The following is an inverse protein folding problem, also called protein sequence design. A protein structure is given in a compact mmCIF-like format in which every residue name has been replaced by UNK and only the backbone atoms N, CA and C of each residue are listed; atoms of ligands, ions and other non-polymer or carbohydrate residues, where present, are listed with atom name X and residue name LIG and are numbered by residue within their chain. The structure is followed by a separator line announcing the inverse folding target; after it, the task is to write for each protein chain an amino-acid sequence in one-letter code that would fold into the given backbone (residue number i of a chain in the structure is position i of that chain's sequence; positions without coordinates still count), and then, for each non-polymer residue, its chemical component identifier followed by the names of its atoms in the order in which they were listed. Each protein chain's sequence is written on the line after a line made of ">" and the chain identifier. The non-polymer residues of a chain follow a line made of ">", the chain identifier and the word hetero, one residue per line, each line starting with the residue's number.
data_IF_431759501575
#
_entry.id   IF_431759501575
#
_cell.length_a   1.000
_cell.length_b   1.000
_cell.length_c   1.000
_cell.angle_alpha   90.00
_cell.angle_beta   90.00
_cell.angle_gamma   90.00
#
_symmetry.space_group_name_H-M   'P 1'
#
loop_
_entity.id
_entity.type
_entity.pdbx_description
1 polymer ?
#
# COMPACT_ATOMS: atom_id res chain seq x y z
N UNK A 1 -21.14 -7.95 5.89
CA UNK A 1 -20.47 -7.27 6.33
C UNK A 1 -19.19 -7.74 6.79
N UNK A 2 -18.11 -7.00 6.67
CA UNK A 2 -16.78 -7.83 6.86
C UNK A 2 -16.21 -7.03 8.32
N UNK A 3 -16.41 -7.70 9.59
CA UNK A 3 -16.10 -6.66 11.27
C UNK A 3 -14.71 -7.08 10.59
N UNK A 4 -14.05 -6.22 11.26
CA UNK A 4 -12.33 -6.27 11.32
C UNK A 4 -12.31 -6.68 12.56
N UNK A 5 -11.52 -7.67 12.91
CA UNK A 5 -11.06 -8.34 13.97
C UNK A 5 -10.31 -7.36 15.24
N UNK A 6 -8.85 -7.41 14.25
CA UNK A 6 -8.11 -6.47 15.18
C UNK A 6 -7.36 -5.67 14.05
N UNK A 7 -6.94 -4.94 14.39
CA UNK A 7 -6.02 -3.59 13.92
C UNK A 7 -4.52 -3.46 14.67
N UNK A 8 -3.47 -3.48 13.49
CA UNK A 8 -2.23 -3.50 14.13
C UNK A 8 -2.11 -2.10 13.32
N UNK A 9 -0.89 -1.23 13.92
CA UNK A 9 -0.55 -0.37 13.45
C UNK A 9 0.99 -0.34 13.57
N UNK A 10 1.91 0.01 12.79
CA UNK A 10 3.05 0.00 12.61
C UNK A 10 3.77 1.89 12.48
N UNK A 11 4.30 1.49 13.33
CA UNK A 11 5.55 3.72 13.58
C UNK A 11 6.90 2.59 13.35
N UNK A 12 7.64 3.77 12.95
CA UNK A 12 8.82 4.17 13.24
C UNK A 12 9.37 4.12 14.36
N UNK A 13 10.02 3.33 15.12
CA UNK A 13 10.40 3.67 16.59
C UNK A 13 11.39 5.10 16.50
N UNK A 14 12.21 5.52 15.40
CA UNK A 14 12.88 6.99 15.88
C UNK A 14 12.12 8.05 15.43
N UNK A 15 10.90 8.02 15.33
CA UNK A 15 9.89 9.06 15.38
C UNK A 15 9.40 9.39 16.73
N UNK A 16 9.14 10.93 16.74
CA UNK A 16 8.72 11.30 17.85
C UNK A 16 7.29 11.81 18.04
N UNK A 17 6.23 11.36 19.20
CA UNK A 17 5.03 12.33 19.08
C UNK A 17 4.66 13.75 18.14
N UNK A 18 3.79 13.64 17.37
CA UNK A 18 3.87 15.43 16.72
C UNK A 18 5.26 15.86 15.83
N UNK A 19 5.99 15.19 15.61
CA UNK A 19 7.16 15.54 15.06
C UNK A 19 6.90 15.33 13.45
N UNK A 20 7.66 15.87 12.92
CA UNK A 20 7.66 14.73 10.78
C UNK A 20 8.54 13.96 10.82
N UNK A 21 7.98 12.97 10.58
CA UNK A 21 8.42 11.88 10.06
C UNK A 21 9.56 11.70 8.98
N UNK A 22 10.94 10.79 9.26
CA UNK A 22 11.16 10.84 8.11
C UNK A 22 10.77 10.21 6.82
N UNK A 23 10.50 10.96 5.78
CA UNK A 23 10.24 10.44 4.36
C UNK A 23 10.49 9.00 3.69
N UNK A 24 11.71 9.06 3.78
CA UNK A 24 12.13 7.72 3.23
C UNK A 24 12.26 6.89 3.84
N UNK A 25 12.45 6.44 5.21
CA UNK A 25 12.02 5.62 6.46
C UNK A 25 10.71 5.09 6.34
N UNK A 26 10.04 6.17 6.44
CA UNK A 26 8.56 5.59 6.24
C UNK A 26 8.12 5.25 4.86
N UNK A 27 8.49 5.69 3.59
CA UNK A 27 8.21 4.84 2.44
C UNK A 27 8.67 3.31 2.22
N UNK A 28 9.60 3.41 3.28
CA UNK A 28 10.50 1.39 3.28
C UNK A 28 9.46 1.02 3.69
N UNK A 29 8.98 1.28 5.10
CA UNK A 29 8.21 0.89 6.41
C UNK A 29 6.78 0.83 5.18
N UNK A 30 6.32 1.60 4.64
CA UNK A 30 4.93 1.74 3.71
C UNK A 30 5.05 -0.03 2.87
N UNK A 31 6.36 -0.06 1.85
CA UNK A 31 6.35 -0.97 0.85
C UNK A 31 6.23 -2.24 1.43
N UNK A 32 7.63 -2.44 2.89
CA UNK A 32 7.31 -3.34 3.65
C UNK A 32 6.57 -4.00 3.83
N UNK A 33 5.11 -3.28 4.33
CA UNK A 33 3.82 -3.79 4.85
C UNK A 33 3.14 -4.24 4.07
N UNK A 34 3.51 -3.46 2.84
CA UNK A 34 2.14 -4.01 1.47
C UNK A 34 2.80 -5.03 1.28
N UNK A 35 4.02 -5.76 0.85
CA UNK A 35 4.78 -6.31 -0.05
C UNK A 35 5.03 -7.85 1.11
N UNK A 36 5.33 -7.37 2.13
CA UNK A 36 5.52 -8.77 3.14
C UNK A 36 4.64 -8.82 3.90
N UNK A 37 4.44 -7.82 5.19
CA UNK A 37 4.20 -7.92 6.50
C UNK A 37 2.93 -9.01 6.38
N UNK A 38 1.84 -7.84 5.14
CA UNK A 38 0.78 -7.85 5.16
C UNK A 38 -0.01 -9.33 4.25
N UNK A 39 1.27 -9.82 3.37
CA UNK A 39 1.18 -11.02 2.68
C UNK A 39 1.40 -12.14 3.71
N UNK A 40 2.02 -11.92 4.53
CA UNK A 40 2.62 -13.38 6.04
C UNK A 40 1.01 -13.27 6.46
N UNK A 41 0.62 -12.13 6.91
CA UNK A 41 -0.73 -12.23 7.82
C UNK A 41 -2.11 -12.68 6.94
N UNK A 42 -1.74 -12.32 5.68
CA UNK A 42 -3.12 -13.44 4.98
C UNK A 42 -2.98 -14.52 4.78
N UNK A 43 -1.51 -15.22 4.83
CA UNK A 43 -1.43 -16.77 5.28
C UNK A 43 -1.74 -17.60 6.01
N UNK A 44 -1.94 -16.20 7.27
CA UNK A 44 -2.60 -17.25 7.83
C UNK A 44 -4.09 -17.90 8.39
N UNK A 45 -4.59 -18.94 8.68
CA UNK A 45 -5.60 -20.03 8.46
C UNK A 45 -7.17 -18.99 8.19
N UNK A 46 -7.37 -18.42 9.82
CA UNK A 46 -7.87 -17.47 9.89
C UNK A 46 -8.33 -16.09 9.21
N UNK A 47 -7.46 -15.95 8.54
CA UNK A 47 -7.50 -14.54 7.88
C UNK A 47 -8.10 -14.17 6.57
N UNK A 48 -9.29 -14.06 6.38
CA UNK A 48 -9.87 -13.78 5.27
C UNK A 48 -8.97 -12.65 4.43
N UNK A 49 -8.93 -11.36 5.03
CA UNK A 49 -7.92 -10.14 4.11
C UNK A 49 -7.63 -9.28 4.91
N UNK A 50 -6.15 -8.55 4.48
CA UNK A 50 -5.82 -7.39 5.12
C UNK A 50 -6.10 -6.48 4.38
N UNK A 51 -6.59 -5.08 5.29
CA UNK A 51 -6.91 -3.96 4.31
C UNK A 51 -5.85 -3.22 5.10
N UNK A 52 -5.18 -2.33 4.09
CA UNK A 52 -3.89 -1.40 4.54
C UNK A 52 -4.33 0.16 4.61
N UNK A 53 -4.22 1.10 5.45
CA UNK A 53 -4.50 2.24 5.37
C UNK A 53 -2.95 3.06 5.74
N UNK A 54 -2.61 4.24 5.45
CA UNK A 54 -1.82 5.51 6.06
C UNK A 54 -0.95 4.71 4.94
N UNK A 55 -0.40 4.18 3.97
CA UNK A 55 0.90 4.21 3.24
C UNK A 55 1.08 5.00 2.54
N UNK A 56 2.84 5.10 2.42
CA UNK A 56 3.11 6.33 1.59
C UNK A 56 4.06 5.73 0.78
N UNK A 57 3.55 5.80 -0.71
CA UNK A 57 4.04 5.16 -1.74
C UNK A 57 4.71 6.17 -2.78
N UNK A 58 6.12 5.46 -3.23
CA UNK A 58 6.60 6.61 -4.46
C UNK A 58 5.81 6.41 -5.94
N UNK A 59 5.85 8.06 -6.33
CA UNK A 59 5.56 8.52 -7.60
C UNK A 59 6.38 8.74 -8.51
N UNK A 60 6.60 8.90 -9.41
CA UNK A 60 7.28 9.59 -10.88
C UNK A 60 6.70 11.00 -11.27
N UNK A 61 7.21 11.97 -10.71
CA UNK A 61 6.86 13.05 -10.91
C UNK A 61 7.76 13.46 -12.49
N UNK A 62 6.93 14.47 -13.02
CA UNK A 62 7.13 14.60 -14.15
C UNK A 62 6.93 15.95 -14.08
N UNK A 63 8.21 16.86 -14.04
CA UNK A 63 8.25 18.13 -13.68
C UNK A 63 8.82 19.41 -15.56
N UNK A 64 7.96 19.82 -15.81
CA UNK A 64 8.07 20.42 -17.24
C UNK A 64 8.99 21.63 -17.11
N UNK A 65 10.02 21.46 -18.19
CA UNK A 65 11.32 22.76 -18.28
C UNK A 65 10.77 23.99 -19.18
N UNK A 66 9.90 24.82 -18.22
CA UNK A 66 9.06 25.89 -19.11
C UNK A 66 9.82 26.41 -20.40
N UNK A 67 11.43 26.52 -20.66
CA UNK A 67 11.76 27.14 -21.49
C UNK A 67 11.95 26.06 -22.77
N UNK A 68 12.19 24.77 -22.24
CA UNK A 68 12.33 23.85 -23.40
C UNK A 68 10.82 23.60 -24.19
N UNK A 69 9.88 24.02 -23.50
CA UNK A 69 8.43 23.64 -23.73
C UNK A 69 7.91 24.48 -24.71
N UNK A 70 8.55 25.87 -24.69
CA UNK A 70 8.11 27.45 -25.19
C UNK A 70 8.86 27.03 -26.81
N UNK A 71 10.43 26.60 -26.32
CA UNK A 71 11.24 26.53 -27.81
C UNK A 71 10.46 25.23 -28.39
N UNK A 72 10.09 24.22 -28.05
CA UNK A 72 9.55 23.09 -28.77
C UNK A 72 7.83 23.05 -29.23
N UNK A 73 7.54 23.76 -28.39
CA UNK A 73 5.94 23.87 -28.72
C UNK A 73 5.18 23.08 -28.03
N UNK A 74 5.97 22.13 -27.04
CA UNK A 74 5.18 21.03 -26.34
C UNK A 74 4.39 21.42 -25.43
N UNK A 75 3.04 20.68 -25.10
CA UNK A 75 2.14 21.29 -23.95
C UNK A 75 2.32 20.09 -22.79
N UNK A 76 1.62 20.16 -21.79
CA UNK A 76 1.51 19.16 -20.97
C UNK A 76 0.17 18.21 -21.52
N UNK A 77 -0.24 18.38 -22.45
CA UNK A 77 -1.43 17.34 -22.31
C UNK A 77 -0.66 16.32 -23.41
N UNK A 78 0.16 17.09 -24.26
CA UNK A 78 1.70 16.21 -25.64
C UNK A 78 2.02 15.02 -24.49
N UNK A 79 2.23 15.83 -23.39
CA UNK A 79 2.99 14.87 -22.44
C UNK A 79 2.54 13.86 -22.08
N UNK A 80 0.92 14.08 -21.57
CA UNK A 80 0.47 13.25 -20.61
C UNK A 80 -0.02 11.82 -21.76
N UNK A 81 -0.41 12.36 -22.93
CA UNK A 81 -0.81 11.40 -23.77
C UNK A 81 0.17 10.58 -24.44
N UNK A 82 1.41 11.42 -24.75
CA UNK A 82 2.33 10.22 -25.16
C UNK A 82 2.72 9.13 -23.73
N UNK A 83 2.83 9.36 -22.48
CA UNK A 83 2.75 8.96 -21.61
C UNK A 83 1.98 7.55 -21.42
N UNK A 84 0.54 7.69 -21.14
CA UNK A 84 -0.87 7.31 -21.39
C UNK A 84 -0.62 6.86 -22.72
N UNK A 85 0.22 6.79 -23.85
CA UNK A 85 -0.12 5.81 -25.26
C UNK A 85 1.16 4.88 -24.75
N UNK A 86 2.36 4.90 -23.92
CA UNK A 86 3.41 4.13 -24.00
C UNK A 86 2.95 3.26 -22.75
N UNK A 87 2.30 3.47 -21.90
CA UNK A 87 1.65 2.83 -20.71
C UNK A 87 0.66 1.69 -20.99
N UNK A 88 0.21 1.66 -22.36
CA UNK A 88 -0.78 0.41 -22.66
C UNK A 88 -0.34 -0.47 -22.80
N UNK A 89 -1.01 -1.60 -21.65
CA UNK A 89 -0.91 -2.79 -21.63
C UNK A 89 -1.55 -3.70 -23.45
N UNK A 90 -0.68 -3.94 -24.23
CA UNK A 90 -1.35 -4.10 -25.50
C UNK A 90 -1.95 -5.94 -25.07
N UNK A 91 -3.46 -6.19 -25.22
CA UNK A 91 -3.69 -7.15 -25.58
C UNK A 91 -2.73 -7.89 -26.47
N UNK A 92 -3.00 -9.37 -25.67
CA UNK A 92 -2.61 -10.67 -26.67
C UNK A 92 -2.29 -10.45 -28.28
N UNK A 93 -1.37 -10.19 -28.96
CA UNK A 93 -1.43 -10.22 -30.02
C UNK A 93 -0.81 -11.17 -31.14
N UNK A 94 -2.23 -11.91 -31.68
CA UNK A 94 -1.76 -13.46 -32.28
C UNK A 94 -1.33 -12.86 -33.70
N UNK A 95 -0.08 -13.36 -34.28
CA UNK A 95 0.56 -13.47 -35.32
C UNK A 95 0.24 -14.68 -36.39
N UNK A 96 -0.56 -14.92 -37.32
CA UNK A 96 -0.71 -15.95 -38.33
C UNK A 96 0.10 -15.98 -39.07
N UNK A 97 0.94 -17.17 -38.96
CA UNK A 97 1.74 -17.43 -40.16
C UNK A 97 1.86 -18.97 -40.78
N UNK A 98 1.07 -18.87 -42.08
CA UNK A 98 0.16 -19.90 -42.49
C UNK A 98 -0.43 -21.05 -41.52
N UNK A 99 0.42 -21.93 -41.51
CA UNK A 99 0.02 -23.02 -40.17
C UNK A 99 0.25 -22.96 -38.62
N UNK A 100 1.29 -22.23 -38.30
CA UNK A 100 1.76 -21.59 -37.44
C UNK A 100 1.09 -20.01 -36.45
N UNK A 101 0.46 -20.42 -35.64
CA UNK A 101 -0.46 -19.04 -34.34
C UNK A 101 0.61 -19.28 -33.64
N UNK A 102 1.28 -18.23 -33.21
CA UNK A 102 1.89 -17.51 -32.22
C UNK A 102 1.56 -16.29 -31.29
N UNK A 103 1.89 -16.32 -30.56
CA UNK A 103 0.47 -15.53 -29.27
C UNK A 103 2.03 -14.69 -28.57
N UNK A 104 1.79 -13.48 -29.34
CA UNK A 104 3.27 -12.43 -28.88
C UNK A 104 2.49 -11.65 -27.69
N UNK A 105 3.40 -11.84 -26.04
CA UNK A 105 3.27 -10.95 -25.08
C UNK A 105 4.16 -9.85 -24.90
N UNK A 106 3.77 -8.50 -25.21
CA UNK A 106 4.49 -7.18 -25.35
C UNK A 106 3.86 -6.69 -24.31
N UNK A 107 4.84 -7.05 -22.46
CA UNK A 107 4.83 -5.96 -21.84
C UNK A 107 5.51 -4.90 -22.34
N UNK A 108 4.40 -3.65 -21.96
CA UNK A 108 5.24 -2.33 -22.82
C UNK A 108 4.44 -1.19 -21.27
N UNK A 109 4.82 -1.61 -20.23
CA UNK A 109 4.57 -1.22 -19.22
C UNK A 109 6.05 -0.30 -18.09
N UNK A 110 5.36 0.96 -18.00
CA UNK A 110 6.67 1.86 -17.79
C UNK A 110 6.63 1.18 -16.47
N UNK A 111 7.80 1.41 -15.81
CA UNK A 111 8.00 0.54 -14.47
C UNK A 111 9.28 1.66 -13.78
N UNK A 112 10.19 2.65 -14.66
CA UNK A 112 11.29 3.07 -13.96
C UNK A 112 11.00 4.89 -14.34
N UNK A 113 12.02 5.49 -13.87
CA UNK A 113 12.43 6.44 -13.80
C UNK A 113 12.81 7.35 -15.60
N UNK A 114 13.57 6.02 -15.59
CA UNK A 114 14.53 5.87 -16.92
C UNK A 114 13.25 5.60 -18.16
N UNK A 115 12.28 4.90 -18.08
CA UNK A 115 12.20 4.67 -19.23
C UNK A 115 10.72 5.76 -19.36
N UNK A 116 10.30 6.20 -18.68
CA UNK A 116 8.74 7.53 -18.54
C UNK A 116 10.56 9.00 -19.36
N UNK A 117 11.90 8.63 -18.81
CA UNK A 117 12.43 9.97 -19.55
C UNK A 117 12.91 9.03 -21.38
N UNK A 118 12.53 8.53 -21.68
CA UNK A 118 12.88 7.39 -23.06
C UNK A 118 11.56 7.38 -23.67
N UNK A 119 10.30 7.85 -23.64
CA UNK A 119 9.04 8.22 -23.50
C UNK A 119 9.28 9.08 -24.78
N UNK A 120 8.94 9.36 -26.15
CA UNK A 120 8.97 9.93 -27.50
C UNK A 120 7.45 10.78 -27.45
N UNK A 121 7.54 12.14 -27.40
CA UNK A 121 6.27 12.60 -27.90
C UNK A 121 6.80 13.86 -29.43
N UNK A 122 5.91 13.17 -30.12
CA UNK A 122 5.75 14.13 -31.60
C UNK A 122 5.11 15.58 -31.55
N UNK A 123 6.22 16.63 -31.99
CA UNK A 123 5.69 17.64 -32.11
C UNK A 123 5.94 18.39 -33.19
N UNK A 124 5.03 19.22 -34.43
CA UNK A 124 5.78 19.98 -35.71
C UNK A 124 6.66 19.02 -36.42
N UNK A 125 6.26 17.42 -36.44
CA UNK A 125 6.99 16.55 -37.47
C UNK A 125 7.91 16.32 -36.97
N UNK A 126 8.78 16.83 -35.74
CA UNK A 126 9.79 16.35 -34.50
C UNK A 126 9.60 15.38 -33.49
N UNK A 127 10.63 14.40 -32.94
CA UNK A 127 10.68 13.68 -31.82
C UNK A 127 11.36 14.25 -30.94
N UNK A 128 10.63 14.30 -29.78
CA UNK A 128 11.68 14.42 -28.23
C UNK A 128 11.37 13.67 -27.59
N UNK A 129 12.22 13.15 -26.42
CA UNK A 129 12.23 12.18 -25.57
C UNK A 129 11.65 13.63 -24.42
N UNK A 130 10.73 12.94 -23.51
CA UNK A 130 10.24 13.19 -22.04
C UNK A 130 11.56 14.14 -21.55
N UNK A 131 12.40 13.35 -21.20
CA UNK A 131 13.18 13.57 -20.89
C UNK A 131 14.56 15.23 -21.01
N UNK A 132 14.23 15.32 -22.42
CA UNK A 132 14.86 16.55 -22.89
C UNK A 132 13.84 17.90 -22.72
N UNK A 133 12.93 17.35 -22.53
CA UNK A 133 11.77 18.23 -22.07
C UNK A 133 11.29 18.65 -20.70
N UNK A 134 11.46 17.75 -19.65
CA UNK A 134 10.88 17.67 -18.47
C UNK A 134 11.80 16.95 -17.78
N UNK A 135 12.49 17.09 -16.22
CA UNK A 135 13.10 16.47 -15.45
C UNK A 135 11.72 15.43 -14.73
N UNK A 136 12.51 14.15 -14.51
CA UNK A 136 12.07 13.20 -14.01
C UNK A 136 12.03 12.98 -12.95
N UNK A 137 11.82 12.84 -11.57
CA UNK A 137 12.02 12.15 -10.38
C UNK A 137 11.45 11.43 -9.93
N UNK A 138 11.71 10.49 -9.25
CA UNK A 138 10.82 9.45 -7.76
C UNK A 138 10.67 10.34 -7.03
N UNK A 139 9.42 10.41 -6.63
CA UNK A 139 9.18 11.53 -5.15
C UNK A 139 8.58 10.61 -4.54
N UNK A 140 7.84 10.39 -2.77
CA UNK A 140 7.33 10.51 -2.14
C UNK A 140 6.09 10.73 -2.78
N UNK A 141 4.61 10.34 -2.80
CA UNK A 141 3.13 10.52 -2.88
C UNK A 141 3.16 11.53 -1.85
N UNK A 142 2.49 12.42 -2.66
CA UNK A 142 1.56 13.50 -1.75
C UNK A 142 0.41 12.88 -0.91
N UNK A 143 0.46 13.32 0.09
CA UNK A 143 -0.64 12.47 0.96
C UNK A 143 -2.24 13.14 0.79
N UNK A 144 -2.59 11.84 0.66
CA UNK A 144 -4.46 11.46 0.33
C UNK A 144 -5.00 11.68 2.07
N UNK A 145 -4.28 11.09 2.64
CA UNK A 145 -4.73 10.63 4.23
C UNK A 145 -3.65 10.29 5.21
N UNK A 146 -3.71 10.89 6.28
CA UNK A 146 -2.63 10.46 7.29
C UNK A 146 -3.27 9.44 8.62
N UNK A 147 -2.32 8.63 8.45
CA UNK A 147 -2.99 7.89 9.70
C UNK A 147 -1.59 8.10 10.76
N UNK A 148 -2.40 7.95 12.23
CA UNK A 148 -2.11 9.03 13.01
C UNK A 148 -1.96 7.90 14.33
N UNK A 149 -0.61 6.97 14.73
CA UNK A 149 -0.93 6.54 16.21
C UNK A 149 -0.01 6.85 17.27
N UNK A 150 -0.93 7.51 18.63
CA UNK A 150 -0.11 7.96 19.59
C UNK A 150 0.98 9.27 19.13
N UNK A 151 0.49 10.01 18.23
CA UNK A 151 0.94 11.33 17.73
C UNK A 151 1.98 10.76 16.85
N UNK A 152 2.35 10.02 16.43
CA UNK A 152 3.31 9.10 15.54
C UNK A 152 2.77 8.82 14.00
N UNK A 153 3.05 8.97 13.21
CA UNK A 153 2.75 8.82 11.52
C UNK A 153 2.37 6.82 11.96
N UNK A 154 1.49 6.33 11.06
CA UNK A 154 1.83 4.74 11.31
C UNK A 154 1.09 4.48 10.00
N UNK A 155 1.14 3.32 10.05
CA UNK A 155 0.66 2.17 8.71
C UNK A 155 -0.18 1.65 9.63
N UNK A 156 -1.56 1.61 9.11
CA UNK A 156 -2.68 0.56 9.79
C UNK A 156 -3.04 0.05 9.17
N UNK A 157 -3.21 -1.80 9.65
CA UNK A 157 -3.72 -3.03 8.73
C UNK A 157 -4.95 -3.29 9.82
N UNK A 158 -5.77 -3.24 8.91
CA UNK A 158 -7.06 -4.18 9.10
C UNK A 158 -7.20 -5.50 9.16
N UNK A 159 -7.21 -6.48 9.84
CA UNK A 159 -7.45 -7.74 9.90
C UNK A 159 -8.77 -8.36 10.07
N UNK A 160 -9.51 -8.89 8.95
CA UNK A 160 -10.58 -9.46 8.42
C UNK A 160 -10.48 -10.84 8.59
N UNK A 161 -11.46 -11.54 9.67
CA UNK A 161 -11.10 -13.31 9.69
C UNK A 161 -12.41 -14.00 8.65
N UNK A 162 -11.97 -14.81 8.25
CA UNK A 162 -12.90 -15.77 7.94
C UNK A 162 -14.19 -15.91 8.70
N UNK A 163 -15.64 -15.95 7.74
CA UNK A 163 -16.74 -15.96 8.46
C UNK A 163 -16.73 -17.10 9.63
N UNK A 164 -16.03 -18.41 9.59
CA UNK A 164 -15.93 -19.83 10.17
C UNK A 164 -14.99 -19.79 11.45
N UNK A 165 -13.80 -18.87 11.62
CA UNK A 165 -12.82 -18.55 12.05
C UNK A 165 -12.83 -18.11 13.48
N UNK A 166 -11.99 -18.71 14.40
CA UNK A 166 -12.20 -18.56 16.05
C UNK A 166 -11.20 -17.59 16.21
N UNK A 167 -11.76 -16.41 16.76
CA UNK A 167 -10.96 -14.98 17.10
C UNK A 167 -9.86 -15.05 18.12
N UNK A 168 -10.19 -16.03 18.91
CA UNK A 168 -8.84 -16.73 19.82
C UNK A 168 -7.66 -16.62 18.67
N UNK A 169 -8.29 -17.55 18.19
CA UNK A 169 -6.79 -18.84 17.59
C UNK A 169 -6.05 -17.93 16.52
N UNK A 170 -7.29 -16.87 15.86
CA UNK A 170 -6.42 -15.50 14.93
C UNK A 170 -5.66 -14.45 15.71
N UNK A 171 -6.37 -14.89 16.89
CA UNK A 171 -5.06 -13.21 17.74
C UNK A 171 -3.51 -14.42 18.11
N UNK A 172 -3.77 -15.72 18.92
CA UNK A 172 -2.79 -16.29 18.59
C UNK A 172 -1.64 -16.20 17.85
N UNK A 173 -2.28 -16.68 16.66
CA UNK A 173 -1.49 -16.74 15.18
C UNK A 173 -0.90 -14.91 15.11
N UNK A 174 -1.49 -14.51 15.21
CA UNK A 174 -1.35 -13.18 15.12
C UNK A 174 -0.25 -12.45 15.62
N UNK A 175 -0.39 -12.58 17.12
CA UNK A 175 0.73 -12.03 17.98
C UNK A 175 2.05 -12.70 17.62
N UNK A 176 1.77 -14.18 17.44
CA UNK A 176 3.11 -15.11 17.07
C UNK A 176 4.15 -13.89 15.79
N UNK A 177 2.99 -13.97 14.74
CA UNK A 177 3.91 -13.18 13.55
C UNK A 177 4.12 -12.13 13.79
N UNK A 178 3.65 -11.41 15.01
CA UNK A 178 4.13 -9.93 14.70
C UNK A 178 4.97 -9.82 16.05
N UNK A 179 5.45 -10.94 16.84
CA UNK A 179 6.54 -10.84 17.56
C UNK A 179 7.70 -11.22 16.53
N UNK A 180 7.65 -12.13 15.79
CA UNK A 180 8.61 -12.52 14.96
C UNK A 180 9.15 -11.11 14.04
N UNK A 181 8.02 -10.77 13.09
CA UNK A 181 8.44 -9.36 12.46
C UNK A 181 9.08 -7.90 13.58
N UNK A 182 8.52 -7.99 15.24
CA UNK A 182 9.67 -7.16 15.78
C UNK A 182 10.94 -7.92 16.09
N UNK A 183 11.16 -9.03 16.00
CA UNK A 183 12.62 -9.37 16.08
C UNK A 183 13.29 -9.17 14.51
N UNK A 184 12.78 -9.60 13.33
CA UNK A 184 12.93 -9.11 12.13
C UNK A 184 13.68 -7.59 11.41
N UNK A 185 12.26 -6.98 12.28
CA UNK A 185 12.36 -5.44 11.90
C UNK A 185 13.06 -4.60 13.26
N UNK A 186 13.72 -4.21 14.11
CA UNK A 186 13.91 -3.83 15.12
C UNK A 186 14.03 -2.63 14.85
N UNK A 187 13.50 -1.50 13.95
CA UNK A 187 13.52 -0.37 13.48
C UNK A 187 11.63 0.20 13.78
N UNK A 188 10.93 -0.89 13.93
CA UNK A 188 9.72 -0.70 13.34
C UNK A 188 8.48 -1.52 14.63
N UNK A 189 8.04 -0.58 15.22
CA UNK A 189 6.84 -0.88 16.57
C UNK A 189 5.65 -1.69 15.96
N UNK A 190 5.43 -2.32 16.07
CA UNK A 190 4.35 -3.01 16.22
C UNK A 190 3.32 -3.31 17.00
N UNK A 191 1.80 -2.16 16.84
CA UNK A 191 1.09 -2.79 18.25
C UNK A 191 0.06 -2.98 18.04
N UNK A 192 -0.71 -3.64 19.12
CA UNK A 192 -2.18 -4.21 18.20
C UNK A 192 -3.23 -2.75 18.94
N UNK A 193 -4.27 -2.68 18.30
CA UNK A 193 -5.03 -1.57 18.24
C UNK A 193 -6.49 -2.19 18.31
N UNK A 194 -7.18 -1.61 19.40
CA UNK A 194 -8.29 -1.95 19.12
C UNK A 194 -8.65 -3.62 19.42
N UNK A 195 -8.63 -4.02 20.24
CA UNK A 195 -9.62 -5.59 21.25
C UNK A 195 -10.39 -5.40 21.05
N UNK A 196 -11.71 -5.70 20.07
CA UNK A 196 -13.05 -6.36 19.89
C UNK A 196 -13.46 -7.56 21.30
N UNK A 197 -12.74 -8.47 21.42
CA UNK A 197 -12.72 -9.33 21.99
C UNK A 197 -12.61 -8.69 23.09
N UNK A 198 -11.77 -8.01 23.52
CA UNK A 198 -11.68 -7.49 25.23
C UNK A 198 -12.84 -7.09 25.78
N UNK A 199 -13.36 -6.29 24.93
CA UNK A 199 -15.16 -5.61 25.22
C UNK A 199 -16.10 -6.99 25.15
N UNK A 200 -16.08 -7.95 23.82
CA UNK A 200 -17.07 -9.29 24.04
C UNK A 200 -16.53 -9.87 25.28
N UNK A 201 -15.78 -10.27 25.78
CA UNK A 201 -15.07 -10.55 26.94
C UNK A 201 -15.80 -10.07 28.10
N UNK A 202 -15.19 -8.38 28.24
CA UNK A 202 -15.60 -8.07 29.44
C UNK A 202 -17.60 -7.85 29.88
N UNK A 203 -18.34 -7.75 28.63
CA UNK A 203 -19.51 -8.09 28.23
C UNK A 203 -20.08 -9.10 29.05
N UNK A 204 -19.45 -10.59 28.87
CA UNK A 204 -19.85 -11.72 28.94
C UNK A 204 -19.41 -12.16 30.36
N UNK A 205 -18.21 -11.59 30.78
CA UNK A 205 -17.85 -11.57 32.71
C UNK A 205 -18.80 -11.17 33.20
N UNK A 206 -19.23 -9.22 32.52
CA UNK A 206 -20.15 -8.84 33.52
C UNK A 206 -21.88 -9.61 33.76
N UNK A 207 -22.18 -9.99 32.20
CA UNK A 207 -23.40 -10.76 31.92
C UNK A 207 -23.34 -11.83 33.05
N UNK A 208 -22.60 -12.69 33.19
CA UNK A 208 -22.28 -14.13 34.12
C UNK A 208 -22.35 -13.55 35.87
N UNK A 209 -21.72 -12.21 35.81
CA UNK A 209 -21.64 -12.01 37.23
C UNK A 209 -23.14 -11.77 37.61
N UNK A 210 -23.76 -10.83 36.75
CA UNK A 210 -25.31 -10.30 37.13
C UNK A 210 -26.02 -11.26 36.57
N UNK A 211 -26.11 -12.52 36.36
CA UNK A 211 -27.02 -13.64 36.53
C UNK A 211 -26.65 -14.63 37.37
N UNK A 212 -24.97 -15.05 38.08
CA UNK A 212 -24.75 -14.92 39.59
C UNK A 212 -25.78 -14.33 40.17
N UNK A 213 -25.38 -13.47 40.23
CA UNK A 213 -25.89 -12.13 41.88
C UNK A 213 -27.66 -12.24 41.87
N UNK A 214 -28.23 -12.32 40.48
CA UNK A 214 -29.67 -12.36 40.33
C UNK A 214 -29.99 -13.74 41.07
N UNK A 215 -29.16 -14.92 40.70
CA UNK A 215 -30.04 -16.06 41.18
C UNK A 215 -29.27 -15.72 42.84
N UNK A 216 -28.74 -15.82 43.46
CA UNK A 216 -28.32 -15.81 45.17
C UNK A 216 -29.68 -14.69 45.67
N UNK A 217 -29.86 -13.66 44.62
CA UNK A 217 -31.46 -12.89 45.01
C UNK A 217 -32.58 -13.48 45.19
N UNK A 218 -32.74 -14.79 44.43
CA UNK A 218 -34.00 -15.08 44.59
C UNK A 218 -34.02 -16.26 45.54
#
# INVERSE_FOLDING_TARGET
>A
TDIPVEYVTLTLKSDRPFEPTNTDEFVRMSELCEKVISRRIEQLPEVAMVDISGLMRKEIQITPKKRNLELTGITGTDIKNAVQASNVRPSAMRIRDGYFERTIHIENSLMSVEDIRNVSVKKNGRIYRIGDVCDVSLVPQEDIGVALSQGKRCVSMRVIKKTDAKVNRLREDLRKSLKEFSGQYPDIEFQESRDQTALLNYSIVTLKENFISSLVLM
#
